data_IF_872974433528
#
_entry.id   IF_872974433528
#
_cell.length_a   1.000
_cell.length_b   1.000
_cell.length_c   1.000
_cell.angle_alpha   90.00
_cell.angle_beta   90.00
_cell.angle_gamma   90.00
#
_symmetry.space_group_name_H-M   'P 1'
#
loop_
_entity.id
_entity.type
_entity.pdbx_description
1 polymer ?
#
# COMPACT_ATOMS: atom_id res chain seq x y z
N UNK A 1 3.79 17.57 -28.22
CA UNK A 1 3.10 18.57 -27.06
C UNK A 1 2.45 18.11 -26.21
N UNK A 2 2.32 17.29 -25.26
CA UNK A 2 1.02 17.08 -24.15
C UNK A 2 0.38 18.32 -23.60
N UNK A 3 -0.52 18.70 -23.59
CA UNK A 3 -1.00 19.92 -23.07
C UNK A 3 -1.37 19.60 -21.88
N UNK A 4 -0.38 19.84 -20.68
CA UNK A 4 -0.57 19.70 -19.16
C UNK A 4 -1.91 20.53 -18.83
N UNK A 5 -2.93 19.77 -19.19
CA UNK A 5 -4.44 20.24 -18.81
C UNK A 5 -4.43 20.39 -16.90
N UNK A 6 -4.73 21.67 -17.04
CA UNK A 6 -5.41 22.28 -15.31
C UNK A 6 -6.07 21.06 -14.74
N UNK A 7 -5.29 20.28 -13.23
CA UNK A 7 -6.12 19.16 -12.41
C UNK A 7 -7.45 19.71 -12.34
N UNK A 8 -7.94 18.87 -12.38
CA UNK A 8 -9.65 19.16 -12.13
C UNK A 8 -9.93 18.87 -10.46
N UNK A 9 -11.10 19.65 -10.40
CA UNK A 9 -11.09 20.26 -8.87
C UNK A 9 -11.39 18.50 -8.19
N UNK A 10 -11.68 16.98 -8.84
CA UNK A 10 -11.56 16.10 -8.76
C UNK A 10 -10.33 15.25 -7.93
N UNK A 11 -9.62 16.04 -9.11
CA UNK A 11 -7.88 15.75 -9.32
C UNK A 11 -7.61 16.15 -7.75
N UNK A 12 -7.87 17.02 -7.53
CA UNK A 12 -6.78 17.96 -6.74
C UNK A 12 -7.47 17.46 -5.30
N UNK A 13 -9.16 17.31 -5.36
CA UNK A 13 -9.37 16.76 -3.97
C UNK A 13 -8.99 15.05 -3.71
N UNK A 14 -8.54 14.20 -4.46
CA UNK A 14 -8.03 13.01 -4.46
C UNK A 14 -6.18 12.99 -4.35
N UNK A 15 -5.85 13.52 -4.53
CA UNK A 15 -4.51 14.75 -4.28
C UNK A 15 -4.72 15.02 -3.40
N UNK A 16 -4.71 15.88 -2.48
CA UNK A 16 -5.10 15.89 -0.94
C UNK A 16 -5.77 15.17 -0.60
N UNK A 17 -6.48 14.55 -0.49
CA UNK A 17 -7.05 13.36 0.38
C UNK A 17 -5.75 11.87 0.59
N UNK A 18 -4.95 11.82 -0.74
CA UNK A 18 -4.17 10.99 -0.32
C UNK A 18 -2.94 11.09 0.14
N UNK A 19 -2.54 12.90 0.38
CA UNK A 19 -1.05 12.80 0.89
C UNK A 19 -1.63 13.16 2.67
N UNK A 20 -2.91 14.16 2.31
CA UNK A 20 -3.05 14.32 3.89
C UNK A 20 -3.27 13.13 4.68
N UNK A 21 -4.01 12.31 4.24
CA UNK A 21 -4.50 11.21 5.35
C UNK A 21 -3.02 10.02 5.39
N UNK A 22 -2.08 10.09 4.16
CA UNK A 22 -0.47 9.71 4.62
C UNK A 22 0.00 9.72 5.57
N UNK A 23 -0.08 11.06 5.91
CA UNK A 23 0.61 12.07 6.69
C UNK A 23 0.14 12.23 8.28
N UNK A 24 -1.75 12.67 8.33
CA UNK A 24 -1.90 13.12 9.26
C UNK A 24 -3.05 12.08 9.54
N UNK A 25 -3.57 11.03 8.78
CA UNK A 25 -4.59 9.49 9.36
C UNK A 25 -5.60 10.17 8.70
N UNK A 26 -6.88 9.05 8.70
CA UNK A 26 -8.43 9.26 8.16
C UNK A 26 -8.60 9.92 8.98
N UNK A 27 -8.64 10.18 10.05
CA UNK A 27 -9.20 11.30 10.48
C UNK A 27 -8.83 12.70 10.55
N UNK A 28 -8.55 13.09 9.39
CA UNK A 28 -8.32 14.80 8.72
C UNK A 28 -9.75 15.25 8.42
N UNK A 29 -9.79 16.49 8.82
CA UNK A 29 -11.30 17.01 8.71
C UNK A 29 -11.59 17.39 6.98
N UNK A 30 -13.27 17.33 6.82
CA UNK A 30 -13.32 18.08 5.33
C UNK A 30 -12.53 19.36 5.18
N UNK A 31 -12.62 20.15 5.76
CA UNK A 31 -12.36 21.69 5.53
C UNK A 31 -10.79 21.88 5.83
N UNK A 32 -9.62 21.20 6.08
CA UNK A 32 -8.45 20.89 6.09
C UNK A 32 -8.44 19.68 4.34
N UNK A 33 -8.88 18.98 3.84
CA UNK A 33 -9.11 18.25 2.66
C UNK A 33 -9.66 19.74 1.88
N UNK A 34 -10.68 20.38 1.65
CA UNK A 34 -11.41 21.27 1.02
C UNK A 34 -9.81 22.65 0.74
N UNK A 35 -9.71 22.56 1.98
CA UNK A 35 -8.21 24.17 1.77
C UNK A 35 -6.72 23.36 0.99
N UNK A 36 -6.66 22.10 1.56
CA UNK A 36 -5.42 21.71 0.47
C UNK A 36 -5.75 21.81 -1.11
N UNK A 37 -6.65 21.31 -1.29
CA UNK A 37 -7.43 21.33 -2.45
C UNK A 37 -7.52 22.18 -3.68
N UNK A 38 -7.46 23.67 -2.87
CA UNK A 38 -8.17 24.91 -3.08
C UNK A 38 -9.79 24.42 -3.91
N UNK A 39 -10.37 24.12 -3.12
CA UNK A 39 -12.35 23.82 -3.22
C UNK A 39 -13.36 24.04 -2.35
N UNK A 40 -14.43 24.35 -2.78
CA UNK A 40 -15.05 24.39 -1.82
C UNK A 40 -16.27 23.40 -0.96
N UNK A 41 -16.34 23.42 0.36
CA UNK A 41 -17.22 22.60 0.95
C UNK A 41 -18.07 21.82 -0.56
N UNK A 42 -18.90 22.78 -0.94
CA UNK A 42 -20.32 22.50 -1.95
C UNK A 42 -19.60 21.98 -3.01
N UNK A 43 -18.30 22.68 -3.61
CA UNK A 43 -17.52 21.34 -4.48
C UNK A 43 -17.41 19.85 -4.00
N UNK A 44 -16.80 19.81 -2.61
CA UNK A 44 -16.29 18.45 -2.64
C UNK A 44 -17.74 17.46 -2.48
N UNK A 45 -18.83 17.65 -1.95
CA UNK A 45 -20.30 17.05 -1.48
C UNK A 45 -21.06 17.34 -3.11
N UNK A 46 -20.78 18.26 -4.17
CA UNK A 46 -21.13 17.90 -5.29
C UNK A 46 -20.48 16.60 -5.82
N UNK A 47 -18.76 16.15 -5.66
CA UNK A 47 -18.06 14.95 -6.48
C UNK A 47 -18.19 13.62 -5.63
N UNK A 48 -18.32 13.76 -4.86
CA UNK A 48 -18.33 12.55 -3.64
C UNK A 48 -19.34 13.06 -2.51
N UNK A 49 -20.24 11.98 -2.27
CA UNK A 49 -21.42 11.98 -1.29
C UNK A 49 -20.80 12.27 0.44
N UNK A 50 -19.96 11.81 0.49
CA UNK A 50 -18.98 12.03 1.53
C UNK A 50 -17.69 11.85 1.85
N UNK A 51 -17.15 12.54 3.18
CA UNK A 51 -15.43 12.03 2.93
C UNK A 51 -15.16 10.64 2.96
N UNK A 52 -15.89 9.80 3.49
CA UNK A 52 -15.43 8.17 3.62
C UNK A 52 -15.71 8.17 1.69
N UNK A 53 -16.32 8.34 1.01
CA UNK A 53 -16.73 8.13 -0.60
C UNK A 53 -15.15 8.65 -0.95
N UNK A 54 -14.88 9.89 -0.91
CA UNK A 54 -13.38 10.13 -1.32
C UNK A 54 -12.57 9.52 -0.71
N UNK A 55 -12.37 9.34 0.96
CA UNK A 55 -11.21 8.45 1.32
C UNK A 55 -10.71 7.00 0.71
N UNK A 56 -11.86 6.35 0.32
CA UNK A 56 -12.12 5.24 -0.24
C UNK A 56 -11.56 5.40 -2.23
N UNK A 57 -11.81 6.71 -2.70
CA UNK A 57 -11.56 6.68 -4.19
C UNK A 57 -10.21 7.10 -3.53
N UNK A 58 -9.75 7.80 -2.82
CA UNK A 58 -8.38 8.25 -2.96
C UNK A 58 -7.01 7.20 -2.96
N UNK A 59 -8.09 6.23 -2.25
CA UNK A 59 -6.68 5.01 -2.13
C UNK A 59 -6.94 4.02 -3.01
N UNK A 60 -8.29 4.16 -3.59
CA UNK A 60 -8.27 3.20 -4.89
C UNK A 60 -7.44 4.07 -6.08
N UNK A 61 -7.37 5.39 -6.25
CA UNK A 61 -6.83 5.82 -7.29
C UNK A 61 -5.42 5.22 -7.56
N UNK A 62 -4.40 5.36 -5.83
CA UNK A 62 -3.24 5.04 -5.82
C UNK A 62 -3.00 3.86 -5.83
N UNK A 63 -3.78 2.86 -6.23
CA UNK A 63 -3.39 1.44 -5.88
C UNK A 63 -2.68 1.09 -6.78
N UNK A 64 -2.32 1.42 -8.57
CA UNK A 64 -2.28 0.91 -9.41
C UNK A 64 -0.39 1.42 -9.12
N UNK A 65 -0.16 3.17 -8.93
CA UNK A 65 0.82 2.91 -8.30
C UNK A 65 1.79 2.69 -7.09
N UNK A 66 1.11 2.25 -6.10
CA UNK A 66 1.78 1.30 -5.35
C UNK A 66 1.68 -0.24 -5.81
N UNK A 67 0.92 -0.70 -6.46
CA UNK A 67 1.39 -2.13 -7.18
C UNK A 67 2.73 -2.17 -7.88
N UNK A 68 2.71 -1.01 -8.99
CA UNK A 68 3.55 -0.87 -9.79
C UNK A 68 4.98 -0.58 -9.08
N UNK A 69 4.82 -0.07 -8.05
CA UNK A 69 6.37 0.90 -7.05
C UNK A 69 6.67 -0.82 -6.30
N UNK A 70 5.83 -1.70 -6.01
CA UNK A 70 6.17 -2.96 -5.35
C UNK A 70 6.33 -3.92 -5.81
N UNK A 71 5.41 -4.85 -6.77
CA UNK A 71 5.42 -5.86 -7.68
C UNK A 71 6.56 -5.84 -8.53
N UNK A 72 6.85 -6.71 -9.03
CA UNK A 72 7.92 -7.37 -10.32
C UNK A 72 6.73 -7.11 -11.19
N UNK A 73 7.34 -6.59 -12.84
CA UNK A 73 6.35 -6.82 -13.49
C UNK A 73 5.71 -8.06 -14.05
N UNK A 74 4.52 -8.28 -14.95
CA UNK A 74 3.66 -9.69 -15.11
C UNK A 74 5.22 -10.13 -16.14
N UNK A 75 5.73 -9.99 -16.66
CA UNK A 75 6.64 -10.32 -18.19
C UNK A 75 7.92 -10.37 -17.33
N UNK A 76 8.10 -10.67 -15.66
CA UNK A 76 9.70 -10.49 -15.75
C UNK A 76 9.90 -11.80 -15.41
N UNK A 77 11.26 -12.43 -16.27
CA UNK A 77 11.76 -14.31 -15.76
C UNK A 77 12.20 -14.26 -14.58
N UNK A 78 12.22 -13.48 -13.68
CA UNK A 78 13.20 -13.81 -12.61
C UNK A 78 12.19 -14.98 -11.94
N UNK A 79 12.96 -16.24 -10.77
CA UNK A 79 12.56 -17.45 -10.23
C UNK A 79 11.27 -16.28 -9.06
N UNK A 80 10.47 -17.87 -8.99
CA UNK A 80 9.20 -17.01 -7.60
C UNK A 80 10.23 -16.38 -6.41
N UNK A 81 11.18 -16.98 -6.22
CA UNK A 81 12.05 -16.83 -4.72
C UNK A 81 12.64 -15.31 -5.14
N UNK A 82 13.06 -14.80 -6.52
CA UNK A 82 13.90 -13.58 -6.36
C UNK A 82 12.42 -12.20 -6.68
N UNK A 83 11.26 -12.87 -7.13
CA UNK A 83 10.11 -12.13 -7.32
C UNK A 83 9.75 -11.90 -6.13
N UNK A 84 9.52 -12.41 -5.20
CA UNK A 84 9.12 -12.66 -3.56
C UNK A 84 9.93 -11.30 -3.05
N UNK A 85 10.94 -11.41 -3.37
CA UNK A 85 12.14 -10.87 -2.26
C UNK A 85 12.60 -9.54 -2.77
N UNK A 86 12.17 -9.47 -4.31
CA UNK A 86 12.08 -7.71 -4.95
C UNK A 86 11.24 -7.08 -4.42
N UNK A 87 9.78 -7.78 -3.85
CA UNK A 87 8.80 -6.75 -2.54
C UNK A 87 9.74 -6.69 -2.00
N UNK A 88 10.26 -7.39 -1.13
CA UNK A 88 11.17 -7.11 0.06
C UNK A 88 12.17 -5.73 0.25
N UNK A 89 13.29 -5.96 -1.60
CA UNK A 89 13.97 -4.82 -1.32
C UNK A 89 13.35 -3.50 -1.58
N UNK A 90 11.58 -3.66 -2.35
CA UNK A 90 11.37 -2.20 -2.88
C UNK A 90 10.58 -1.63 -1.42
N UNK A 91 10.25 -2.40 -0.29
CA UNK A 91 9.61 -2.16 0.72
C UNK A 91 11.05 -1.25 1.28
N UNK A 92 12.07 -1.80 1.01
CA UNK A 92 13.62 -1.07 2.10
C UNK A 92 13.56 0.06 1.24
N UNK A 93 13.98 -0.34 0.42
CA UNK A 93 14.16 1.25 -0.79
C UNK A 93 13.31 2.66 0.02
N UNK A 94 11.38 1.85 -0.36
CA UNK A 94 11.13 3.09 -0.19
C UNK A 94 10.72 3.75 1.65
N UNK A 95 11.49 2.60 2.46
CA UNK A 95 11.15 2.74 3.80
C UNK A 95 12.47 3.92 4.20
N UNK A 96 13.37 4.03 3.18
CA UNK A 96 14.73 5.23 3.49
C UNK A 96 14.68 6.01 2.76
N UNK A 97 13.65 6.35 1.95
CA UNK A 97 12.59 7.65 1.33
C UNK A 97 12.18 8.49 2.59
N UNK A 98 12.49 9.93 2.95
CA UNK A 98 12.37 10.52 3.37
C UNK A 98 10.66 10.81 3.16
N UNK A 99 10.18 10.94 4.56
CA UNK A 99 8.61 11.18 4.55
C UNK A 99 7.34 9.30 4.43
N UNK A 100 8.16 8.81 4.46
CA UNK A 100 7.73 7.35 4.45
C UNK A 100 7.52 6.94 6.04
N UNK A 101 5.50 6.40 6.22
CA UNK A 101 5.08 6.60 6.62
C UNK A 101 4.42 5.21 6.77
N UNK A 102 4.78 4.54 6.48
CA UNK A 102 4.13 2.63 6.47
C UNK A 102 3.43 2.58 5.20
N UNK A 103 2.62 1.77 5.49
CA UNK A 103 1.63 1.22 4.26
C UNK A 103 0.12 1.58 4.15
N UNK A 104 0.32 2.96 3.57
CA UNK A 104 -1.54 3.53 4.06
C UNK A 104 -2.43 2.69 3.92
N UNK A 105 -2.33 1.48 3.19
CA UNK A 105 -4.10 0.72 3.15
C UNK A 105 -3.82 0.00 4.71
N UNK A 106 -2.30 -0.55 4.99
CA UNK A 106 -2.43 -1.05 6.90
C UNK A 106 -3.20 0.33 7.67
N UNK A 107 -2.41 0.88 7.56
CA UNK A 107 -3.26 2.44 8.54
C UNK A 107 -4.20 2.99 8.55
N UNK A 108 -4.96 2.86 7.27
CA UNK A 108 -6.47 3.06 7.03
C UNK A 108 -7.21 2.02 7.69
N UNK A 109 -6.78 0.55 7.47
CA UNK A 109 -7.26 -0.36 8.52
C UNK A 109 -7.64 -0.22 9.74
N UNK A 110 -6.11 0.31 10.38
CA UNK A 110 -5.77 0.13 11.72
C UNK A 110 -6.76 1.56 12.33
N UNK A 111 -6.68 2.44 11.57
CA UNK A 111 -7.41 3.57 12.67
C UNK A 111 -8.40 3.38 12.31
N UNK A 112 -9.44 3.12 11.14
CA UNK A 112 -10.86 3.24 10.95
C UNK A 112 -11.81 2.64 11.04
N UNK A 113 -11.07 0.58 12.32
CA UNK A 113 -11.83 -0.11 13.17
C UNK A 113 -13.26 -0.31 12.55
N UNK A 114 -13.61 -0.48 11.56
CA UNK A 114 -14.98 -0.53 10.85
C UNK A 114 -14.46 -0.97 9.52
N UNK A 115 -14.81 -2.22 9.43
CA UNK A 115 -14.49 -3.50 8.51
C UNK A 115 -15.50 -3.00 7.36
N UNK A 116 -16.86 -2.68 7.30
CA UNK A 116 -17.74 -1.76 6.65
C UNK A 116 -17.02 -0.82 5.49
N UNK A 117 -16.38 0.29 6.56
CA UNK A 117 -16.08 1.93 5.98
C UNK A 117 -15.77 1.65 4.45
N UNK A 118 -15.92 2.36 3.43
CA UNK A 118 -15.54 2.37 1.89
C UNK A 118 -13.88 2.43 1.56
N UNK A 119 -13.28 3.18 2.60
CA UNK A 119 -11.77 3.05 2.49
C UNK A 119 -11.32 1.35 2.98
N UNK A 120 -11.75 0.99 3.80
CA UNK A 120 -11.58 -0.38 4.54
C UNK A 120 -11.45 -1.32 3.44
N UNK A 121 -12.70 -1.57 2.51
CA UNK A 121 -13.11 -2.48 1.73
C UNK A 121 -11.93 -2.33 0.31
N UNK A 122 -11.32 -0.98 0.29
CA UNK A 122 -10.58 -0.82 -0.67
C UNK A 122 -8.96 -1.67 -0.07
N UNK A 123 -8.93 -1.06 1.41
CA UNK A 123 -7.41 -1.57 1.84
C UNK A 123 -7.18 -2.79 1.87
N UNK A 124 -8.27 -3.23 2.04
CA UNK A 124 -8.25 -5.12 2.23
C UNK A 124 -8.12 -5.96 1.26
N UNK A 125 -8.76 -5.39 -0.16
CA UNK A 125 -8.79 -5.88 -1.46
C UNK A 125 -7.21 -5.71 -2.20
N UNK A 126 -6.54 -4.32 -1.64
CA UNK A 126 -4.89 -4.38 -1.80
C UNK A 126 -4.08 -5.04 -1.44
N UNK A 127 -4.56 -5.66 0.13
CA UNK A 127 -4.04 -6.49 0.83
C UNK A 127 -4.09 -7.77 0.89
N UNK A 128 -5.43 -8.67 0.50
CA UNK A 128 -5.71 -9.53 -0.28
C UNK A 128 -4.97 -9.95 -2.04
N UNK A 129 -4.92 -8.92 -2.90
CA UNK A 129 -4.21 -8.75 -4.26
C UNK A 129 -2.28 -9.11 -3.58
N UNK A 130 -1.83 -8.35 -2.95
CA UNK A 130 -0.38 -9.07 -2.19
C UNK A 130 -0.22 -10.26 -1.78
N UNK A 131 -1.22 -11.04 -0.35
CA UNK A 131 -1.66 -12.12 -0.60
C UNK A 131 -1.29 -12.93 -1.38
N UNK A 132 -2.43 -12.86 -2.86
CA UNK A 132 -2.47 -13.10 -3.60
C UNK A 132 -1.62 -13.65 -4.33
N UNK A 133 -0.55 -12.20 -4.58
CA UNK A 133 0.72 -12.45 -4.96
C UNK A 133 2.22 -13.61 -4.48
N UNK A 134 2.07 -13.72 -3.23
CA UNK A 134 3.08 -14.35 -2.14
C UNK A 134 2.51 -15.97 -2.43
N UNK A 135 1.04 -16.02 -2.50
CA UNK A 135 0.83 -17.68 -2.44
C UNK A 135 1.11 -18.08 -4.26
N UNK A 136 0.89 -17.15 -4.92
CA UNK A 136 1.05 -17.97 -6.64
C UNK A 136 2.64 -18.20 -7.06
N UNK A 137 3.64 -17.17 -6.15
CA UNK A 137 4.98 -17.43 -6.49
C UNK A 137 5.07 -18.49 -5.39
N UNK A 138 5.08 -18.35 -4.18
CA UNK A 138 4.99 -19.49 -3.50
C UNK A 138 4.55 -21.09 -3.86
N UNK A 139 3.42 -21.33 -4.69
CA UNK A 139 3.17 -22.45 -5.83
C UNK A 139 4.19 -22.30 -6.53
N UNK A 140 4.16 -21.62 -6.96
CA UNK A 140 5.10 -21.63 -8.18
C UNK A 140 6.74 -22.32 -8.07
N UNK A 141 7.13 -21.62 -7.16
CA UNK A 141 8.61 -22.36 -6.27
C UNK A 141 8.72 -23.11 -5.67
N UNK A 142 7.30 -24.64 -5.52
CA UNK A 142 7.41 -25.21 -5.13
C UNK A 142 6.99 -25.47 -3.60
N UNK A 143 6.94 -24.08 -2.51
CA UNK A 143 6.90 -24.19 -1.43
C UNK A 143 5.85 -25.20 -0.68
N UNK A 144 6.46 -25.71 0.14
CA UNK A 144 5.64 -27.18 1.23
C UNK A 144 4.33 -26.67 1.52
N UNK A 145 3.70 -25.33 2.09
CA UNK A 145 2.78 -25.03 2.58
C UNK A 145 3.12 -23.87 1.82
N UNK A 146 2.34 -23.30 0.28
CA UNK A 146 2.04 -22.06 -0.10
C UNK A 146 1.43 -21.05 0.33
N UNK A 147 0.02 -21.67 1.17
CA UNK A 147 -0.36 -20.30 2.06
C UNK A 147 0.13 -19.88 2.84
N UNK A 148 0.39 -20.82 3.83
CA UNK A 148 0.97 -20.48 5.02
C UNK A 148 2.64 -19.82 4.74
N UNK A 149 3.45 -19.86 4.00
CA UNK A 149 4.29 -19.00 3.36
C UNK A 149 3.94 -17.83 2.74
N UNK A 150 2.92 -17.94 1.99
CA UNK A 150 2.04 -16.32 1.87
C UNK A 150 1.49 -15.25 2.88
N UNK A 151 1.28 -15.97 3.74
CA UNK A 151 0.50 -15.32 5.08
C UNK A 151 1.53 -14.85 5.92
N UNK A 152 3.01 -15.74 6.05
CA UNK A 152 3.99 -15.29 6.97
C UNK A 152 4.91 -14.40 6.34
N UNK A 153 4.74 -14.27 5.19
CA UNK A 153 5.59 -13.25 4.44
C UNK A 153 4.95 -11.60 4.22
N UNK A 154 3.09 -12.04 4.35
CA UNK A 154 2.22 -10.58 4.35
C UNK A 154 2.67 -10.14 6.02
N UNK A 155 2.81 -11.32 6.84
CA UNK A 155 3.16 -10.59 8.07
C UNK A 155 4.29 -9.68 8.74
N UNK A 156 5.20 -10.35 7.99
CA UNK A 156 6.54 -9.53 7.97
C UNK A 156 6.42 -8.31 6.93
N UNK A 157 5.65 -8.16 5.84
CA UNK A 157 5.98 -6.83 5.43
C UNK A 157 4.52 -5.88 5.93
N UNK A 158 4.14 -6.23 6.53
CA UNK A 158 3.09 -5.44 7.31
C UNK A 158 3.54 -5.12 8.38
N UNK A 159 4.81 -5.67 9.49
CA UNK A 159 5.35 -5.24 10.37
C UNK A 159 6.45 -4.68 10.01
N UNK A 160 7.02 -5.10 8.96
CA UNK A 160 8.02 -4.23 8.63
C UNK A 160 7.87 -2.76 7.98
N UNK A 161 6.87 -2.89 7.10
CA UNK A 161 6.06 -1.46 6.83
C UNK A 161 6.12 -0.63 7.92
N UNK A 162 5.16 -1.37 9.09
CA UNK A 162 4.85 -0.21 10.31
C UNK A 162 5.90 0.33 10.76
N UNK A 163 6.85 -0.49 11.30
CA UNK A 163 7.82 -0.58 11.81
C UNK A 163 9.15 0.69 11.42
N UNK A 164 8.86 0.66 10.12
CA UNK A 164 9.45 1.75 9.31
C UNK A 164 9.17 3.05 9.28
N UNK A 165 7.59 3.07 9.25
CA UNK A 165 6.85 4.16 9.50
C UNK A 165 6.88 4.89 10.02
N UNK A 166 6.77 4.26 11.62
CA UNK A 166 6.74 4.91 12.87
C UNK A 166 8.11 5.11 13.49
N UNK A 167 9.70 5.23 12.50
CA UNK A 167 10.86 5.67 12.57
C UNK A 167 11.32 4.56 13.91
N UNK A 168 11.33 3.08 14.16
CA UNK A 168 11.82 2.61 14.83
C UNK A 168 13.01 1.26 14.26
N UNK A 169 12.74 1.19 12.75
CA UNK A 169 13.65 0.32 12.46
C UNK A 169 13.50 0.88 10.93
N UNK A 170 15.12 1.01 10.23
CA UNK A 170 15.24 1.26 8.88
C UNK A 170 15.36 0.34 7.58
N UNK A 171 15.13 -1.15 8.32
CA UNK A 171 14.88 -2.23 7.73
C UNK A 171 16.04 -2.65 7.49
N UNK A 172 17.53 -2.23 7.26
CA UNK A 172 18.42 -2.74 6.77
C UNK A 172 19.28 -3.71 7.84
N UNK A 173 19.81 -4.71 7.12
CA UNK A 173 20.08 -6.07 7.25
C UNK A 173 18.91 -7.35 8.14
N UNK A 174 17.80 -6.24 8.70
CA UNK A 174 17.02 -7.28 8.76
C UNK A 174 15.96 -8.07 7.81
N UNK A 175 15.32 -7.10 7.36
CA UNK A 175 14.13 -8.25 6.34
C UNK A 175 14.50 -9.44 5.24
N UNK A 176 15.48 -8.47 4.81
CA UNK A 176 16.76 -9.64 3.61
C UNK A 176 16.92 -11.25 4.44
N UNK A 177 17.94 -11.22 5.30
CA UNK A 177 17.75 -12.22 6.68
C UNK A 177 16.46 -13.24 6.85
N UNK A 178 15.47 -11.89 7.83
CA UNK A 178 14.28 -12.67 7.93
C UNK A 178 13.34 -13.71 6.73
N UNK A 179 13.64 -13.03 5.20
CA UNK A 179 12.74 -13.34 4.55
C UNK A 179 13.35 -14.57 3.75
N UNK A 180 14.42 -14.56 3.86
CA UNK A 180 15.64 -15.65 3.32
C UNK A 180 15.03 -16.93 4.41
N UNK A 181 15.15 -16.55 5.52
CA UNK A 181 14.84 -18.14 6.30
C UNK A 181 13.69 -18.29 6.09
N UNK A 182 12.07 -17.74 6.12
CA UNK A 182 10.96 -18.22 5.36
C UNK A 182 11.08 -19.06 4.42
N UNK A 183 11.84 -18.30 3.12
CA UNK A 183 11.60 -18.77 1.76
C UNK A 183 12.87 -20.40 1.80
N UNK A 184 13.82 -20.30 2.90
CA UNK A 184 14.55 -21.35 2.60
C UNK A 184 13.56 -22.78 3.62
N UNK A 185 13.19 -22.35 4.85
CA UNK A 185 12.09 -23.05 5.64
C UNK A 185 10.80 -23.96 4.87
N UNK A 186 10.35 -23.04 3.62
CA UNK A 186 9.51 -23.56 2.89
C UNK A 186 10.16 -24.14 2.08
N UNK A 187 11.30 -24.71 1.46
CA UNK A 187 11.91 -25.35 0.71
C UNK A 187 11.85 -24.22 -0.82
N UNK A 188 11.30 -23.08 -0.75
CA UNK A 188 11.33 -22.51 -2.42
C UNK A 188 12.33 -22.31 -3.09
N UNK A 189 12.11 -23.08 -4.23
CA UNK A 189 13.24 -22.97 -5.04
C UNK A 189 13.26 -21.41 -6.42
#
# INVERSE_FOLDING_TARGET
MTTDAKPTSRERLLEAAATLTYREGVGIGVEALCKAAGVSKRSLYQLFESKDELLAASLKEGAGAFVAGLLPPADDDRSPRERIMHVFAQLTAQASAPGFHGCRYLAAQIELKDQRHPASRVARRIKRNLLGFFRREAEQGGAADPELLARQLLVVFDGASARAGIGVDDLKGLIVPTVTTLLDAAALR
#
